data_IF_340376835463
#
_entry.id   IF_340376835463
#
_cell.length_a   1.000
_cell.length_b   1.000
_cell.length_c   1.000
_cell.angle_alpha   90.00
_cell.angle_beta   90.00
_cell.angle_gamma   90.00
#
_symmetry.space_group_name_H-M   'P 1'
#
loop_
_entity.id
_entity.type
_entity.pdbx_description
1 polymer ?
#
# COMPACT_ATOMS: atom_id res chain seq x y z
N UNK A 1 -2.38 -5.48 26.41
CA UNK A 1 -3.09 -6.31 26.66
C UNK A 1 -4.09 -5.67 25.48
N UNK A 2 -4.65 -6.75 24.93
CA UNK A 2 -6.05 -6.73 23.97
C UNK A 2 -7.17 -7.00 23.75
N UNK A 3 -7.67 -5.83 23.40
CA UNK A 3 -9.31 -5.51 24.22
C UNK A 3 -9.97 -6.24 23.00
N UNK A 4 -10.89 -7.09 23.96
CA UNK A 4 -11.73 -7.96 22.69
C UNK A 4 -12.12 -6.94 21.37
N UNK A 5 -11.99 -7.18 20.35
CA UNK A 5 -12.27 -6.56 18.98
C UNK A 5 -14.01 -7.07 18.97
N UNK A 6 -14.93 -6.25 19.08
CA UNK A 6 -16.42 -6.12 18.34
C UNK A 6 -16.34 -7.28 17.28
N UNK A 7 -16.98 -8.39 17.04
CA UNK A 7 -17.31 -8.94 15.44
C UNK A 7 -17.49 -7.89 14.68
N UNK A 8 -18.13 -6.80 14.79
CA UNK A 8 -18.48 -6.01 13.54
C UNK A 8 -17.36 -5.29 13.00
N UNK A 9 -16.09 -4.62 14.75
CA UNK A 9 -15.17 -4.16 14.66
C UNK A 9 -14.13 -5.40 13.03
N UNK A 10 -14.12 -6.80 13.95
CA UNK A 10 -13.53 -7.97 13.63
C UNK A 10 -13.77 -8.01 11.55
N UNK A 11 -14.84 -8.12 11.45
CA UNK A 11 -15.40 -8.01 10.24
C UNK A 11 -14.97 -6.41 9.10
N UNK A 12 -15.12 -5.71 9.47
CA UNK A 12 -14.54 -4.78 9.44
C UNK A 12 -12.87 -3.87 8.80
N UNK A 13 -12.42 -4.79 9.64
CA UNK A 13 -10.66 -5.03 9.63
C UNK A 13 -10.52 -5.51 8.37
N UNK A 14 -10.64 -6.79 8.25
CA UNK A 14 -11.23 -8.60 7.52
C UNK A 14 -11.54 -7.78 6.04
N UNK A 15 -12.04 -7.06 5.83
CA UNK A 15 -12.48 -6.03 4.77
C UNK A 15 -11.50 -5.04 4.36
N UNK A 16 -10.58 -4.67 5.03
CA UNK A 16 -9.49 -3.56 5.04
C UNK A 16 -8.25 -4.38 4.69
N UNK A 17 -7.71 -5.49 5.25
CA UNK A 17 -6.93 -6.16 5.25
C UNK A 17 -7.15 -8.11 4.09
N UNK A 18 -5.79 -8.26 3.69
CA UNK A 18 -6.54 -9.30 2.27
C UNK A 18 -4.73 -9.73 2.55
N UNK A 19 -4.66 -11.58 2.40
CA UNK A 19 -3.09 -11.79 2.70
C UNK A 19 -2.98 -12.57 1.27
N UNK A 20 -1.57 -12.27 0.66
CA UNK A 20 -1.27 -12.47 -0.41
C UNK A 20 0.11 -12.64 -0.43
N UNK A 21 0.29 -13.92 -1.82
CA UNK A 21 1.84 -14.65 -1.86
C UNK A 21 2.63 -13.72 -2.77
N UNK A 22 3.72 -13.32 -2.50
CA UNK A 22 4.30 -12.94 -3.14
C UNK A 22 6.27 -13.38 -2.77
N UNK A 23 6.72 -14.14 -4.52
CA UNK A 23 7.69 -14.85 -4.06
C UNK A 23 8.01 -15.97 -3.39
N UNK A 24 6.89 -16.16 -2.67
CA UNK A 24 6.87 -17.64 -2.05
C UNK A 24 6.82 -17.37 -0.76
N UNK A 25 6.81 -15.79 -0.52
CA UNK A 25 6.29 -15.27 1.11
C UNK A 25 5.09 -14.53 1.14
N UNK A 26 4.69 -15.02 2.46
CA UNK A 26 3.19 -14.58 2.26
C UNK A 26 3.22 -13.20 3.47
N UNK A 27 2.63 -12.28 2.88
CA UNK A 27 2.20 -11.15 3.22
C UNK A 27 0.74 -10.53 3.58
N UNK A 28 0.60 -10.37 4.51
CA UNK A 28 -0.37 -9.10 4.47
C UNK A 28 -0.65 -8.12 4.41
N UNK A 29 -1.78 -7.64 3.53
CA UNK A 29 -1.73 -5.76 3.36
C UNK A 29 -3.06 -5.43 3.63
N UNK A 30 -3.19 -4.31 3.25
CA UNK A 30 -4.20 -3.72 3.93
C UNK A 30 -4.43 -2.16 2.85
N UNK A 31 -5.82 -2.07 2.36
CA UNK A 31 -6.09 -0.83 1.84
C UNK A 31 -5.55 0.17 2.07
N UNK A 32 -5.03 1.10 1.33
CA UNK A 32 -4.36 2.10 1.52
C UNK A 32 -5.05 3.35 1.03
N UNK A 33 -5.26 4.46 1.53
CA UNK A 33 -6.19 6.11 0.91
C UNK A 33 -4.91 6.00 -0.67
N UNK A 34 -5.80 6.17 -2.05
CA UNK A 34 -5.04 6.10 -3.31
C UNK A 34 -4.23 7.68 -3.45
N UNK A 35 -4.65 8.70 -2.17
CA UNK A 35 -3.84 9.65 -1.94
C UNK A 35 -2.33 9.93 -1.82
N UNK A 36 -1.72 8.63 -0.86
CA UNK A 36 -0.47 8.09 -1.45
C UNK A 36 0.19 8.00 -2.57
N UNK A 37 -0.57 7.73 -3.91
CA UNK A 37 0.23 7.54 -5.01
C UNK A 37 0.82 8.80 -5.49
N UNK A 38 -0.12 9.63 -5.18
CA UNK A 38 0.57 11.63 -5.28
C UNK A 38 1.70 11.79 -4.63
N UNK A 39 2.79 12.49 -5.09
CA UNK A 39 3.83 13.22 -4.73
C UNK A 39 3.89 14.46 -3.93
N UNK A 40 2.53 15.16 -4.11
CA UNK A 40 2.92 16.52 -4.13
C UNK A 40 0.92 17.21 -3.65
N UNK A 41 1.23 17.88 -3.13
CA UNK A 41 -0.25 18.50 -2.32
C UNK A 41 -0.98 19.20 -3.15
N UNK A 42 -0.30 20.35 -4.38
CA UNK A 42 -0.96 20.89 -4.91
C UNK A 42 -1.55 20.09 -6.50
N UNK A 43 -0.87 19.05 -6.84
CA UNK A 43 -1.38 17.78 -7.99
C UNK A 43 -2.47 17.55 -7.28
N UNK A 44 -2.77 17.18 -6.28
CA UNK A 44 -4.40 16.85 -5.14
C UNK A 44 -5.40 17.58 -5.83
N UNK A 45 -5.37 19.06 -5.27
CA UNK A 45 -6.64 20.44 -5.78
C UNK A 45 -6.84 19.67 -7.48
N UNK A 46 -5.65 20.17 -7.90
CA UNK A 46 -6.04 20.24 -9.72
C UNK A 46 -6.93 18.71 -9.74
N UNK A 47 -5.94 17.45 -9.19
CA UNK A 47 -6.98 16.11 -9.76
C UNK A 47 -7.95 15.83 -9.12
N UNK A 48 -8.97 16.67 -7.85
CA UNK A 48 -10.12 16.74 -7.39
C UNK A 48 -10.75 17.78 -7.80
N UNK A 49 -10.26 18.63 -8.99
CA UNK A 49 -11.35 19.44 -9.89
C UNK A 49 -11.47 18.46 -11.60
N UNK A 50 -10.75 17.47 -11.44
CA UNK A 50 -10.44 16.93 -12.84
C UNK A 50 -11.38 15.68 -12.56
N UNK A 51 -12.15 15.54 -13.69
CA UNK A 51 -13.33 14.46 -13.59
C UNK A 51 -12.79 12.90 -13.62
N UNK A 52 -13.72 12.08 -12.97
CA UNK A 52 -13.35 10.34 -12.43
C UNK A 52 -12.69 9.77 -13.65
N UNK A 53 -13.06 10.07 -14.64
CA UNK A 53 -12.10 9.48 -15.87
C UNK A 53 -10.66 10.11 -16.38
N UNK A 54 -10.22 11.42 -16.27
CA UNK A 54 -9.25 11.96 -16.03
C UNK A 54 -7.97 11.62 -14.67
N UNK A 55 -8.81 11.14 -13.97
CA UNK A 55 -8.21 10.39 -12.47
C UNK A 55 -7.78 8.82 -12.23
N UNK A 56 -8.46 8.16 -13.35
CA UNK A 56 -8.34 6.98 -13.46
C UNK A 56 -7.20 7.06 -14.31
N UNK A 57 -7.10 7.66 -15.50
CA UNK A 57 -6.04 7.68 -16.11
C UNK A 57 -4.52 8.31 -15.38
N UNK A 58 -4.60 9.10 -15.22
CA UNK A 58 -3.05 9.78 -14.37
C UNK A 58 -2.80 8.24 -13.19
N UNK A 59 -3.92 7.71 -12.44
CA UNK A 59 -3.85 6.63 -11.25
C UNK A 59 -2.87 5.47 -12.41
N UNK A 60 -4.07 5.09 -13.30
CA UNK A 60 -2.97 4.13 -14.38
C UNK A 60 -1.56 4.62 -15.14
N UNK A 61 -1.19 6.04 -15.06
CA UNK A 61 0.04 6.37 -15.63
C UNK A 61 0.94 5.97 -13.77
N UNK A 62 0.81 6.17 -13.07
CA UNK A 62 1.52 6.43 -11.58
C UNK A 62 1.77 4.83 -11.20
N UNK A 63 0.81 4.28 -11.90
CA UNK A 63 0.57 2.64 -11.65
C UNK A 63 2.12 2.00 -12.67
N UNK A 64 2.10 2.53 -13.95
CA UNK A 64 3.36 2.37 -14.96
C UNK A 64 4.78 2.30 -14.52
N UNK A 65 4.43 3.69 -13.83
CA UNK A 65 6.10 4.03 -13.29
C UNK A 65 6.25 4.91 -11.90
N UNK A 66 5.95 3.74 -10.95
CA UNK A 66 6.42 4.20 -10.01
C UNK A 66 7.61 4.38 -9.48
N UNK A 67 8.09 5.77 -8.90
CA UNK A 67 9.11 6.44 -8.42
C UNK A 67 9.54 5.35 -6.78
N UNK A 68 11.24 5.43 -6.61
CA UNK A 68 11.18 4.53 -5.12
C UNK A 68 10.78 5.35 -4.28
N UNK A 69 10.56 6.94 -3.96
CA UNK A 69 9.95 7.22 -2.61
C UNK A 69 8.08 6.70 -2.63
N UNK A 70 7.62 6.96 -3.93
CA UNK A 70 6.20 6.33 -3.67
C UNK A 70 5.95 4.72 -3.66
N UNK A 71 6.64 3.56 -3.70
CA UNK A 71 7.14 2.72 -3.49
C UNK A 71 7.11 2.52 -2.18
N UNK A 72 8.24 3.10 -1.41
CA UNK A 72 8.38 3.13 -0.11
C UNK A 72 7.03 3.66 0.83
N UNK A 73 6.62 4.75 0.28
CA UNK A 73 5.46 5.09 0.99
C UNK A 73 4.43 4.00 0.69
N UNK A 74 4.32 3.63 0.00
CA UNK A 74 2.96 1.97 -0.30
C UNK A 74 3.30 0.92 0.85
N UNK A 75 4.49 0.62 0.45
CA UNK A 75 5.06 -0.89 0.84
C UNK A 75 4.22 -0.16 2.57
N UNK A 76 5.06 1.10 3.24
CA UNK A 76 5.19 1.02 4.70
C UNK A 76 3.79 1.35 5.57
N UNK A 77 2.79 1.87 4.26
CA UNK A 77 1.36 2.26 4.85
C UNK A 77 0.69 0.47 4.33
N UNK A 78 0.78 -0.26 3.25
CA UNK A 78 0.64 -1.22 2.77
C UNK A 78 0.31 -2.28 3.64
N UNK A 79 1.77 -2.64 4.01
CA UNK A 79 2.16 -3.95 4.35
C UNK A 79 1.88 -3.79 6.04
N UNK A 80 1.01 -4.95 6.25
CA UNK A 80 0.77 -5.47 7.79
C UNK A 80 1.69 -6.55 8.56
N UNK A 81 2.12 -7.47 7.85
CA UNK A 81 2.98 -8.54 8.61
C UNK A 81 3.73 -9.25 7.02
N UNK A 82 5.13 -9.57 7.33
CA UNK A 82 5.77 -8.80 8.18
C UNK A 82 5.91 -7.22 8.83
N UNK A 83 5.73 -6.83 9.90
CA UNK A 83 5.81 -5.50 9.70
C UNK A 83 7.22 -4.27 9.10
N UNK A 84 6.52 -3.60 8.63
CA UNK A 84 7.97 -2.60 7.60
C UNK A 84 8.16 -1.83 8.42
N UNK A 85 9.31 -1.17 8.21
CA UNK A 85 9.85 0.26 9.03
C UNK A 85 11.02 0.59 8.19
N UNK A 86 11.22 1.93 8.37
CA UNK A 86 12.51 2.80 8.23
C UNK A 86 13.40 2.53 8.86
N UNK A 87 13.38 2.76 10.36
CA UNK A 87 13.99 2.29 11.52
C UNK A 87 14.81 0.84 11.72
N UNK A 88 15.90 0.96 12.21
CA UNK A 88 16.18 -0.25 13.16
C UNK A 88 15.31 -0.98 14.59
N UNK A 89 14.22 -1.83 13.75
CA UNK A 89 13.53 -2.50 15.37
C UNK A 89 13.67 -4.04 14.81
N UNK A 90 13.90 -4.49 16.32
CA UNK A 90 14.15 -5.93 16.05
C UNK A 90 13.27 -6.98 15.62
N UNK A 91 11.89 -6.18 15.64
CA UNK A 91 10.31 -7.03 15.66
C UNK A 91 10.02 -6.77 14.14
N UNK A 92 10.87 -5.76 13.60
CA UNK A 92 10.83 -5.18 11.92
C UNK A 92 11.39 -5.54 10.76
N UNK A 93 11.03 -5.53 9.53
CA UNK A 93 11.61 -5.73 8.38
C UNK A 93 11.75 -4.87 7.82
N UNK A 94 13.58 -3.64 7.78
CA UNK A 94 13.75 -2.86 6.39
C UNK A 94 13.09 -2.72 5.55
N UNK A 95 12.54 -1.56 5.10
CA UNK A 95 12.15 -1.47 4.19
C UNK A 95 12.95 -1.50 2.99
N UNK A 96 14.29 -1.11 3.17
CA UNK A 96 15.35 -0.68 1.77
C UNK A 96 15.76 -2.21 1.62
N UNK A 97 15.69 -3.38 2.54
CA UNK A 97 15.82 -4.54 2.39
C UNK A 97 14.58 -5.01 1.08
N UNK A 98 13.27 -4.69 1.83
CA UNK A 98 12.23 -5.23 0.54
C UNK A 98 12.16 -4.37 -0.88
N UNK A 99 12.90 -3.00 -0.61
CA UNK A 99 13.20 -2.27 -2.20
C UNK A 99 14.56 -2.96 -2.70
N UNK A 100 15.36 -3.78 -2.17
CA UNK A 100 16.56 -3.72 -2.70
C UNK A 100 16.23 -5.22 -3.47
N UNK A 101 15.21 -5.38 -3.76
CA UNK A 101 14.64 -6.75 -4.26
C UNK A 101 13.25 -6.03 -5.23
N UNK A 102 13.61 -5.70 -6.72
CA UNK A 102 12.61 -5.23 -7.30
C UNK A 102 11.68 -5.95 -7.32
N UNK A 103 11.88 -7.46 -7.64
CA UNK A 103 10.66 -8.21 -8.28
C UNK A 103 9.45 -8.39 -6.61
N UNK A 104 10.38 -8.39 -5.99
CA UNK A 104 9.22 -8.54 -4.61
C UNK A 104 8.57 -7.00 -4.41
N UNK A 105 9.23 -5.78 -4.33
CA UNK A 105 8.34 -4.71 -3.73
C UNK A 105 7.69 -4.75 -5.21
N UNK A 106 7.68 -4.30 -6.47
CA UNK A 106 7.00 -3.73 -6.93
C UNK A 106 5.77 -5.12 -7.35
N UNK A 107 6.06 -6.01 -7.03
CA UNK A 107 4.67 -6.98 -7.17
C UNK A 107 3.95 -6.77 -5.87
N UNK A 108 4.35 -6.54 -4.57
CA UNK A 108 3.82 -6.26 -3.35
C UNK A 108 2.95 -4.45 -3.60
N UNK A 109 4.25 -3.83 -4.36
CA UNK A 109 3.26 -2.10 -4.58
C UNK A 109 2.06 -2.76 -5.30
N UNK A 110 1.88 -3.32 -6.69
CA UNK A 110 0.51 -3.51 -7.16
C UNK A 110 -0.18 -4.34 -6.68
N UNK A 111 0.01 -5.52 -5.78
CA UNK A 111 -1.39 -6.18 -4.97
C UNK A 111 -1.81 -5.13 -3.81
N UNK A 112 -0.74 -4.06 -2.94
CA UNK A 112 -1.28 -3.13 -2.49
C UNK A 112 -2.68 -2.24 -3.32
N UNK A 113 -2.09 -1.24 -3.87
CA UNK A 113 -2.92 -0.90 -5.22
C UNK A 113 -3.81 -1.52 -5.60
N UNK A 114 -4.16 -2.85 -6.38
CA UNK A 114 -5.39 -3.48 -6.73
C UNK A 114 -5.98 -3.43 -5.57
N UNK A 115 -6.00 -3.90 -4.44
CA UNK A 115 -6.27 -3.86 -3.22
C UNK A 115 -6.95 -2.78 -2.98
N UNK A 116 -6.56 -2.02 -3.04
CA UNK A 116 -7.23 -0.28 -2.81
C UNK A 116 -8.12 -0.11 -3.72
N UNK A 117 -7.77 0.12 -4.99
CA UNK A 117 -8.82 -0.31 -5.84
C UNK A 117 -9.87 -1.05 -5.97
N UNK A 118 -9.65 -2.23 -5.36
CA UNK A 118 -10.98 -2.93 -6.01
C UNK A 118 -12.51 -2.28 -4.16
N UNK A 119 -13.51 -2.10 -5.33
CA UNK A 119 -14.76 -2.26 -4.07
C UNK A 119 -14.96 -3.09 -2.97
#
# INVERSE_FOLDING_TARGET
MTEPVTAVALKERLKKEKTVEVSRLTFRIRKIPLLLLAEESDDLWDLARQGQEILTQKIKSLLASPTLPRMRRILLKGVVQPHLTELDDEDAVSVDLVLSDYQLSSSLYIHIVNFSLES
#
